data_IF_566169020200
#
_entry.id   IF_566169020200
#
_cell.length_a   1.000
_cell.length_b   1.000
_cell.length_c   1.000
_cell.angle_alpha   90.00
_cell.angle_beta   90.00
_cell.angle_gamma   90.00
#
_symmetry.space_group_name_H-M   'P 1'
#
loop_
_entity.id
_entity.type
_entity.pdbx_description
1 polymer ?
#
# COMPACT_ATOMS: atom_id res chain seq x y z
N UNK A 1 -21.24 -30.47 -8.83
CA UNK A 1 -21.86 -29.26 -8.81
C UNK A 1 -21.32 -28.25 -8.08
N UNK A 2 -21.04 -26.98 -8.61
CA UNK A 2 -20.67 -26.15 -8.29
C UNK A 2 -21.77 -25.01 -7.39
N UNK A 3 -22.04 -24.65 -6.45
CA UNK A 3 -23.55 -24.11 -5.38
C UNK A 3 -22.86 -22.58 -5.37
N UNK A 4 -21.58 -22.12 -5.75
CA UNK A 4 -21.32 -20.79 -5.57
C UNK A 4 -20.20 -20.20 -6.81
N UNK A 5 -21.07 -19.45 -7.39
CA UNK A 5 -20.11 -18.65 -8.47
C UNK A 5 -19.57 -17.56 -7.94
N UNK A 6 -19.41 -17.22 -6.85
CA UNK A 6 -18.48 -16.13 -6.39
C UNK A 6 -17.15 -15.84 -6.77
N UNK A 7 -16.51 -14.92 -7.37
CA UNK A 7 -15.33 -14.99 -7.30
C UNK A 7 -15.26 -13.53 -6.32
N UNK A 8 -14.11 -13.56 -5.51
CA UNK A 8 -13.40 -12.71 -4.65
C UNK A 8 -12.11 -12.33 -4.81
N UNK A 9 -12.15 -11.23 -4.88
CA UNK A 9 -11.50 -10.26 -5.62
C UNK A 9 -10.46 -9.14 -4.54
N UNK A 10 -9.66 -9.60 -3.97
CA UNK A 10 -8.70 -8.30 -2.74
C UNK A 10 -7.92 -7.50 -3.29
N UNK A 11 -8.09 -6.15 -3.03
CA UNK A 11 -7.14 -5.05 -3.38
C UNK A 11 -6.28 -4.91 -2.49
N UNK A 12 -5.22 -4.96 -2.78
CA UNK A 12 -3.67 -4.42 -2.24
C UNK A 12 -3.25 -3.61 -3.30
N UNK A 13 -3.06 -2.19 -2.09
CA UNK A 13 -2.07 -1.44 -2.81
C UNK A 13 -0.89 -1.24 -1.99
N UNK A 14 0.08 -1.37 -2.32
CA UNK A 14 1.77 -0.91 -1.47
C UNK A 14 1.69 0.21 -1.40
N UNK A 15 2.15 0.96 -0.45
CA UNK A 15 2.15 2.07 -0.59
C UNK A 15 3.51 2.72 0.75
N UNK A 16 4.56 2.79 -0.59
CA UNK A 16 5.55 3.19 0.00
C UNK A 16 6.07 4.55 -1.03
N UNK A 17 7.50 4.60 -1.19
CA UNK A 17 7.92 5.60 -1.86
C UNK A 17 8.06 5.61 -3.46
N UNK A 18 7.95 6.43 -4.21
CA UNK A 18 7.51 6.53 -5.74
C UNK A 18 8.80 5.44 -6.04
N UNK A 19 8.06 5.11 -7.83
CA UNK A 19 8.80 3.59 -8.27
C UNK A 19 9.71 2.16 -7.18
N UNK A 20 8.56 2.19 -6.61
CA UNK A 20 8.92 0.81 -6.16
C UNK A 20 10.04 1.04 -4.62
N UNK A 21 10.23 1.92 -3.70
CA UNK A 21 10.97 2.40 -3.14
C UNK A 21 12.11 2.69 -3.75
N UNK A 22 12.62 2.86 -4.72
CA UNK A 22 13.80 3.27 -5.21
C UNK A 22 14.04 4.39 -5.04
N UNK A 23 12.99 5.77 -5.00
CA UNK A 23 13.44 7.12 -4.82
C UNK A 23 12.69 8.02 -3.85
N UNK A 24 13.20 8.94 -2.69
CA UNK A 24 13.09 9.44 -1.70
C UNK A 24 11.53 10.20 -1.78
N UNK A 25 10.65 10.06 -3.05
CA UNK A 25 9.66 10.96 -3.23
C UNK A 25 8.32 10.02 -3.24
N UNK A 26 7.32 11.15 -2.79
CA UNK A 26 5.68 10.57 -2.01
C UNK A 26 4.72 11.35 -3.11
N UNK A 27 4.73 11.27 -4.30
CA UNK A 27 3.95 11.89 -4.82
C UNK A 27 2.82 10.68 -5.42
N UNK A 28 2.73 9.36 -5.48
CA UNK A 28 2.35 8.19 -5.53
C UNK A 28 1.40 8.03 -4.24
N UNK A 29 1.92 8.26 -3.16
CA UNK A 29 1.22 8.24 -1.21
C UNK A 29 0.50 9.66 -1.24
N UNK A 30 0.85 10.86 -1.36
CA UNK A 30 0.56 12.33 -1.49
C UNK A 30 -1.00 11.83 -2.70
N UNK A 31 -0.73 11.86 -3.58
CA UNK A 31 -1.59 12.68 -4.74
C UNK A 31 -2.27 11.01 -5.04
N UNK A 32 -1.60 9.79 -4.96
CA UNK A 32 -2.44 8.91 -5.56
C UNK A 32 -3.23 8.23 -4.84
N UNK A 33 -2.95 8.18 -3.41
CA UNK A 33 -3.80 7.04 -2.53
C UNK A 33 -4.89 8.44 -2.45
N UNK A 34 -4.92 9.63 -1.84
CA UNK A 34 -6.44 9.92 -1.85
C UNK A 34 -7.31 9.67 -2.83
N UNK A 35 -6.92 9.69 -4.39
CA UNK A 35 -7.42 9.79 -5.53
C UNK A 35 -7.90 8.41 -5.85
N UNK A 36 -7.15 7.44 -5.33
CA UNK A 36 -7.51 5.88 -4.91
C UNK A 36 -8.93 5.73 -4.02
N UNK A 37 -8.78 6.35 -2.84
CA UNK A 37 -10.18 6.14 -2.04
C UNK A 37 -11.13 6.51 -2.81
N UNK A 38 -10.96 8.03 -3.39
CA UNK A 38 -12.32 8.61 -3.64
C UNK A 38 -13.06 7.41 -4.82
N UNK A 39 -11.85 6.71 -5.61
CA UNK A 39 -12.48 6.45 -6.36
C UNK A 39 -12.81 4.71 -5.94
N UNK A 40 -12.37 3.70 -5.07
CA UNK A 40 -13.37 2.91 -3.87
C UNK A 40 -13.98 3.05 -3.59
N UNK A 41 -14.36 4.59 -2.95
CA UNK A 41 -15.57 4.61 -2.55
C UNK A 41 -16.96 4.94 -3.45
N UNK A 42 -15.77 5.61 -4.03
CA UNK A 42 -17.83 5.73 -5.52
C UNK A 42 -17.90 4.32 -6.10
N UNK A 43 -17.36 3.24 -5.99
CA UNK A 43 -17.26 1.80 -6.22
C UNK A 43 -18.30 0.77 -5.54
N UNK A 44 -18.20 1.40 -4.03
CA UNK A 44 -18.04 0.84 -2.89
C UNK A 44 -17.54 -0.21 -2.86
N UNK A 45 -16.19 -0.17 -3.00
CA UNK A 45 -15.04 -1.18 -3.12
C UNK A 45 -13.84 -0.80 -1.85
N UNK A 46 -13.79 -1.46 -1.25
CA UNK A 46 -12.99 -1.69 0.28
C UNK A 46 -11.07 -2.05 -0.70
N UNK A 47 -10.29 -1.27 -0.16
CA UNK A 47 -8.81 -1.89 -0.46
C UNK A 47 -8.16 -2.58 0.70
N UNK A 48 -7.06 -2.73 0.85
CA UNK A 48 -5.80 -2.49 2.46
C UNK A 48 -4.37 -1.84 1.28
N UNK A 49 -4.32 -0.88 2.13
CA UNK A 49 -3.10 0.07 1.82
C UNK A 49 -2.17 -0.41 2.95
N UNK A 50 -1.12 -1.27 2.00
CA UNK A 50 0.16 -1.62 2.74
C UNK A 50 1.03 -0.81 2.81
N UNK A 51 1.25 0.57 4.13
CA UNK A 51 2.45 1.23 3.92
C UNK A 51 3.75 0.37 4.63
N UNK A 52 4.81 1.09 4.13
CA UNK A 52 6.05 1.20 4.90
C UNK A 52 6.03 1.99 6.29
N UNK A 53 6.73 1.42 7.20
CA UNK A 53 6.22 2.22 8.44
C UNK A 53 7.06 3.62 8.17
N UNK A 54 7.87 4.13 7.63
CA UNK A 54 8.62 4.91 6.99
C UNK A 54 7.58 6.01 5.94
N UNK A 55 6.62 5.72 5.09
CA UNK A 55 5.79 5.86 4.28
C UNK A 55 4.60 6.63 5.40
N UNK A 56 4.35 5.76 6.64
CA UNK A 56 2.82 6.42 7.44
C UNK A 56 3.80 7.49 8.68
N UNK A 57 5.15 7.38 8.72
CA UNK A 57 5.50 8.42 9.54
C UNK A 57 5.68 9.50 8.52
N UNK A 58 6.14 9.73 7.66
CA UNK A 58 6.38 10.86 6.69
C UNK A 58 5.08 11.66 6.38
N UNK A 59 4.66 10.65 6.36
CA UNK A 59 3.18 10.97 5.51
C UNK A 59 1.68 10.75 6.64
N UNK A 60 1.42 11.42 8.08
CA UNK A 60 0.81 10.77 8.84
C UNK A 60 -0.92 10.86 8.50
N UNK A 61 -0.90 12.32 7.98
CA UNK A 61 -2.00 12.52 7.18
C UNK A 61 -2.82 11.83 6.50
N UNK A 62 -2.03 11.10 5.72
CA UNK A 62 -2.28 9.95 4.29
C UNK A 62 -2.77 8.87 5.14
N UNK A 63 -2.06 8.32 6.15
CA UNK A 63 -1.90 7.21 6.94
C UNK A 63 -3.48 7.81 7.97
N UNK A 64 -3.64 8.65 8.31
CA UNK A 64 -5.13 8.71 8.81
C UNK A 64 -6.46 8.72 7.88
N UNK A 65 -6.11 8.82 6.71
CA UNK A 65 -7.47 9.23 5.58
C UNK A 65 -7.58 8.25 5.50
N UNK A 66 -6.97 7.04 5.00
CA UNK A 66 -7.32 5.57 5.04
C UNK A 66 -7.67 4.94 6.16
N UNK A 67 -6.96 5.30 7.29
CA UNK A 67 -7.74 5.10 8.53
C UNK A 67 -9.01 5.15 9.11
N UNK A 68 -9.58 6.55 8.37
CA UNK A 68 -10.83 7.12 8.85
C UNK A 68 -11.76 6.86 7.57
N UNK A 69 -11.18 5.58 6.31
CA UNK A 69 -12.06 5.32 5.47
C UNK A 69 -13.01 4.15 5.05
N UNK A 70 -13.27 3.43 4.49
CA UNK A 70 -13.89 2.13 4.45
C UNK A 70 -13.12 1.16 4.47
N UNK A 71 -11.97 1.82 3.56
CA UNK A 71 -10.46 0.45 3.16
C UNK A 71 -9.80 0.84 4.59
N UNK A 72 -8.81 -0.56 4.44
CA UNK A 72 -7.91 -0.66 5.57
C UNK A 72 -6.24 -0.22 5.54
N UNK A 73 -5.79 -0.05 6.97
CA UNK A 73 -3.89 0.07 6.57
C UNK A 73 -3.61 -1.32 6.88
N UNK A 74 -2.76 -1.59 5.90
CA UNK A 74 -1.92 -2.64 6.29
C UNK A 74 -0.42 -2.30 6.41
N UNK A 75 0.23 -3.36 6.76
CA UNK A 75 1.79 -3.36 7.28
C UNK A 75 2.92 -3.86 5.50
N UNK A 76 3.79 -3.21 5.41
CA UNK A 76 4.47 -3.42 4.44
C UNK A 76 6.11 -3.09 4.95
N UNK A 77 6.16 -3.90 6.21
CA UNK A 77 7.85 -3.53 6.68
C UNK A 77 8.21 -1.66 6.78
N UNK A 78 9.32 -1.21 7.59
CA UNK A 78 9.56 -0.44 7.98
C UNK A 78 10.18 0.64 6.66
N UNK A 79 11.45 -0.13 6.52
CA UNK A 79 11.26 0.68 4.58
C UNK A 79 11.29 0.02 3.66
N UNK A 80 10.79 -1.00 3.38
CA UNK A 80 11.03 -1.93 2.20
C UNK A 80 11.92 -3.15 1.97
N UNK A 81 12.40 -3.06 3.37
CA UNK A 81 13.22 -3.90 3.43
C UNK A 81 13.19 -5.59 3.08
N UNK A 82 14.27 -6.72 2.52
CA UNK A 82 14.30 -7.71 2.50
C UNK A 82 14.26 -8.82 3.69
N UNK A 83 13.28 -9.79 3.64
CA UNK A 83 13.07 -10.24 5.28
C UNK A 83 13.63 -11.89 4.51
N UNK A 84 14.64 -12.38 5.34
CA UNK A 84 15.04 -13.72 4.71
C UNK A 84 16.09 -13.99 4.18
N UNK A 85 16.26 -15.43 3.12
CA UNK A 85 17.54 -15.71 2.48
C UNK A 85 16.99 -14.47 1.06
N UNK A 86 18.23 -13.81 0.40
CA UNK A 86 18.13 -13.29 -0.68
C UNK A 86 17.93 -14.48 -1.84
N UNK A 87 16.93 -14.51 -2.73
CA UNK A 87 17.10 -15.11 -3.97
C UNK A 87 17.11 -14.62 -4.89
N UNK A 88 17.78 -13.11 -4.95
CA UNK A 88 18.36 -12.59 -6.56
C UNK A 88 19.55 -11.36 -5.35
N UNK A 89 20.88 -11.57 -6.51
CA UNK A 89 21.19 -10.34 -6.40
C UNK A 89 21.11 -8.89 -6.17
N UNK A 90 20.16 -8.58 -5.79
CA UNK A 90 19.66 -7.25 -5.53
C UNK A 90 20.31 -6.42 -4.82
N UNK A 91 20.88 -5.02 -5.44
CA UNK A 91 21.12 -4.21 -4.60
C UNK A 91 20.42 -4.00 -3.02
N UNK A 92 20.76 -4.09 -2.06
CA UNK A 92 20.45 -3.86 -1.02
C UNK A 92 19.88 -2.21 -0.90
N UNK A 93 18.45 -1.87 -0.89
CA UNK A 93 17.76 -0.82 -0.50
C UNK A 93 18.40 -0.65 1.05
N UNK A 94 19.23 0.16 1.84
CA UNK A 94 19.33 0.59 3.02
C UNK A 94 18.19 1.70 3.11
N UNK A 95 18.05 1.51 4.39
CA UNK A 95 17.32 3.46 4.64
C UNK A 95 18.60 4.11 4.88
#
# INVERSE_FOLDING_TARGET
MIKNDRVYVILGVDTETDVGSFTPFYEGVQHGVPKLLKLFDRHDVKGTFFFTGEAAKVNPDIAKMVAQSTSEVGCHSLYHETVGDELFPLPDVKP
#
